data_IF_304285748737
#
_entry.id   IF_304285748737
#
_cell.length_a   1.000
_cell.length_b   1.000
_cell.length_c   1.000
_cell.angle_alpha   90.00
_cell.angle_beta   90.00
_cell.angle_gamma   90.00
#
_symmetry.space_group_name_H-M   'P 1'
#
loop_
_entity.id
_entity.type
_entity.pdbx_description
1 polymer ?
#
# COMPACT_ATOMS: atom_id res chain seq x y z
N UNK A 1 -46.40 -47.24 -41.44
CA UNK A 1 -46.24 -45.96 -40.29
C UNK A 1 -46.27 -46.02 -39.24
N UNK A 2 -45.23 -46.09 -39.04
CA UNK A 2 -44.26 -46.12 -37.39
C UNK A 2 -44.82 -44.76 -36.61
N UNK A 3 -46.01 -44.50 -35.80
CA UNK A 3 -46.34 -43.77 -35.01
C UNK A 3 -45.10 -43.26 -34.06
N UNK A 4 -44.32 -41.86 -34.17
CA UNK A 4 -43.30 -41.60 -32.99
C UNK A 4 -43.77 -41.69 -31.98
N UNK A 5 -42.98 -42.03 -30.77
CA UNK A 5 -43.32 -42.75 -29.71
C UNK A 5 -43.78 -41.50 -28.79
N UNK A 6 -44.79 -41.70 -27.76
CA UNK A 6 -46.07 -41.05 -26.82
C UNK A 6 -45.13 -39.70 -25.98
N UNK A 7 -43.70 -40.48 -26.11
CA UNK A 7 -43.00 -39.55 -24.94
C UNK A 7 -42.13 -38.55 -25.29
N UNK A 8 -42.12 -38.34 -26.99
CA UNK A 8 -41.62 -37.33 -27.51
C UNK A 8 -41.10 -36.08 -27.14
N UNK A 9 -42.72 -35.43 -26.38
CA UNK A 9 -42.92 -33.97 -26.36
C UNK A 9 -42.25 -34.00 -25.03
N UNK A 10 -41.79 -34.61 -24.17
CA UNK A 10 -41.22 -34.61 -22.57
C UNK A 10 -39.89 -34.47 -22.69
N UNK A 11 -39.25 -34.51 -23.81
CA UNK A 11 -37.39 -34.58 -24.00
C UNK A 11 -37.04 -32.96 -24.32
N UNK A 12 -37.97 -31.81 -24.98
CA UNK A 12 -37.70 -30.81 -24.85
C UNK A 12 -38.03 -30.06 -23.28
N UNK A 13 -38.93 -30.55 -22.50
CA UNK A 13 -39.06 -29.71 -21.50
C UNK A 13 -38.12 -30.37 -20.18
N UNK A 14 -37.78 -31.84 -20.24
CA UNK A 14 -36.75 -31.83 -19.70
C UNK A 14 -35.45 -31.26 -19.58
N UNK A 15 -35.02 -31.01 -20.97
CA UNK A 15 -33.65 -30.60 -21.83
C UNK A 15 -33.55 -28.99 -21.08
N UNK A 16 -35.02 -28.21 -21.38
CA UNK A 16 -35.44 -26.91 -20.78
C UNK A 16 -34.88 -26.64 -19.12
N UNK A 17 -35.15 -27.95 -18.47
CA UNK A 17 -34.89 -27.78 -16.99
C UNK A 17 -33.82 -28.05 -16.65
N UNK A 18 -33.29 -28.43 -17.56
CA UNK A 18 -31.53 -29.22 -17.12
C UNK A 18 -30.81 -27.52 -17.41
N UNK A 19 -30.95 -26.91 -18.70
CA UNK A 19 -30.47 -25.73 -19.28
C UNK A 19 -30.66 -24.52 -18.05
N UNK A 20 -31.61 -24.49 -17.65
CA UNK A 20 -32.24 -23.89 -16.74
C UNK A 20 -31.43 -23.67 -15.56
N UNK A 21 -31.36 -24.88 -14.97
CA UNK A 21 -30.22 -25.34 -13.55
C UNK A 21 -29.13 -24.96 -13.93
N UNK A 22 -28.65 -25.33 -14.95
CA UNK A 22 -26.72 -25.27 -15.94
C UNK A 22 -26.72 -24.01 -15.39
N UNK A 23 -27.67 -22.71 -16.24
CA UNK A 23 -27.08 -21.29 -15.81
C UNK A 23 -27.66 -20.39 -14.46
N UNK A 24 -28.15 -21.41 -13.96
CA UNK A 24 -28.39 -20.59 -12.33
C UNK A 24 -27.38 -21.13 -11.89
N UNK A 25 -27.03 -22.28 -11.95
CA UNK A 25 -25.32 -22.58 -11.25
C UNK A 25 -24.30 -22.04 -11.72
N UNK A 26 -24.53 -21.81 -12.73
CA UNK A 26 -23.55 -20.60 -13.43
C UNK A 26 -23.22 -19.29 -12.80
N UNK A 27 -24.76 -18.53 -12.92
CA UNK A 27 -24.93 -17.36 -12.45
C UNK A 27 -24.24 -17.20 -10.86
N UNK A 28 -24.52 -18.70 -9.88
CA UNK A 28 -24.49 -18.51 -8.40
C UNK A 28 -22.66 -18.45 -8.52
N UNK A 29 -21.91 -19.19 -9.15
CA UNK A 29 -20.35 -19.59 -9.28
C UNK A 29 -20.17 -18.29 -9.61
N UNK A 30 -20.35 -17.38 -10.82
CA UNK A 30 -20.14 -16.51 -11.29
C UNK A 30 -20.07 -15.04 -10.22
N UNK A 31 -21.15 -14.86 -9.49
CA UNK A 31 -21.40 -14.66 -8.18
C UNK A 31 -20.25 -14.60 -6.92
N UNK A 32 -20.17 -15.41 -6.61
CA UNK A 32 -19.17 -16.03 -5.70
C UNK A 32 -17.72 -15.69 -6.00
N UNK A 33 -17.45 -15.76 -7.58
CA UNK A 33 -16.15 -15.45 -7.79
C UNK A 33 -15.49 -14.08 -8.04
N UNK A 34 -17.25 -13.46 -8.73
CA UNK A 34 -17.10 -11.79 -8.45
C UNK A 34 -16.71 -11.17 -7.20
N UNK A 35 -17.46 -11.77 -6.38
CA UNK A 35 -17.42 -11.20 -5.02
C UNK A 35 -15.81 -11.25 -4.09
N UNK A 36 -14.75 -12.79 -4.65
CA UNK A 36 -13.65 -12.79 -4.20
C UNK A 36 -12.81 -11.94 -5.13
N UNK A 37 -13.18 -11.57 -6.34
CA UNK A 37 -12.69 -10.82 -7.36
C UNK A 37 -11.97 -9.51 -6.75
N UNK A 38 -13.56 -9.10 -6.26
CA UNK A 38 -13.58 -7.44 -5.92
C UNK A 38 -12.68 -7.26 -4.62
N UNK A 39 -12.95 -8.23 -3.81
CA UNK A 39 -11.92 -8.31 -2.62
C UNK A 39 -10.54 -8.65 -2.72
N UNK A 40 -10.07 -9.27 -3.51
CA UNK A 40 -8.80 -9.37 -3.97
C UNK A 40 -8.25 -7.89 -4.44
N UNK A 41 -8.67 -7.54 -5.40
CA UNK A 41 -8.91 -6.03 -6.14
C UNK A 41 -8.50 -4.76 -5.40
N UNK A 42 -9.55 -5.00 -4.29
CA UNK A 42 -9.58 -3.76 -3.49
C UNK A 42 -8.61 -3.88 -2.62
N UNK A 43 -7.73 -5.17 -1.71
CA UNK A 43 -6.40 -5.23 -1.13
C UNK A 43 -5.39 -5.14 -2.01
N UNK A 44 -5.62 -5.33 -2.73
CA UNK A 44 -4.55 -4.96 -3.53
C UNK A 44 -3.80 -3.70 -3.97
N UNK A 45 -5.21 -2.83 -4.25
CA UNK A 45 -5.07 -1.88 -4.22
C UNK A 45 -4.89 -0.94 -3.05
N UNK A 46 -5.02 -0.99 -2.17
CA UNK A 46 -4.59 -0.58 -0.47
C UNK A 46 -3.44 -1.07 -0.58
N UNK A 47 -2.71 -1.87 -1.35
CA UNK A 47 -1.02 -2.64 -1.10
C UNK A 47 -0.42 -1.54 -2.24
N UNK A 48 -0.98 -1.07 -3.25
CA UNK A 48 0.01 -0.68 -4.06
C UNK A 48 -0.20 0.88 -3.97
N UNK A 49 -1.28 1.38 -2.82
CA UNK A 49 -0.93 2.91 -2.12
C UNK A 49 -0.38 3.16 -1.10
N UNK A 50 -0.17 2.23 -0.08
CA UNK A 50 0.76 1.97 0.91
C UNK A 50 2.10 1.47 0.51
N UNK A 51 2.12 1.54 -0.47
CA UNK A 51 4.12 0.97 -1.10
C UNK A 51 4.53 2.06 -1.73
N UNK A 52 3.60 3.01 -2.49
CA UNK A 52 3.68 4.60 -3.49
C UNK A 52 3.82 5.38 -2.04
N UNK A 53 2.89 5.13 -1.17
CA UNK A 53 3.41 5.76 0.62
C UNK A 53 4.57 6.23 1.32
N UNK A 54 4.81 4.33 1.09
CA UNK A 54 6.26 4.19 1.57
C UNK A 54 7.59 4.50 0.80
N UNK A 55 7.27 4.48 -0.44
CA UNK A 55 8.50 5.21 -1.09
C UNK A 55 8.43 6.46 -1.01
N UNK A 56 7.46 7.27 -1.32
CA UNK A 56 7.27 8.44 -1.22
C UNK A 56 8.11 9.42 0.39
N UNK A 57 7.97 8.59 1.25
CA UNK A 57 8.36 8.33 2.79
C UNK A 57 10.01 8.76 2.53
N UNK A 58 10.62 7.73 2.44
CA UNK A 58 11.94 6.80 1.67
C UNK A 58 12.54 8.29 1.28
N UNK A 59 12.08 8.56 0.04
CA UNK A 59 12.61 9.86 -0.91
C UNK A 59 12.42 10.64 -0.12
N UNK A 60 11.85 11.23 0.84
CA UNK A 60 11.36 12.12 1.46
C UNK A 60 12.79 12.30 2.28
N UNK A 61 12.81 11.80 3.18
CA UNK A 61 13.70 10.98 4.49
C UNK A 61 15.45 11.25 3.60
N UNK A 62 15.22 10.49 2.53
CA UNK A 62 16.66 10.88 2.22
C UNK A 62 17.42 11.79 1.22
N UNK A 63 16.16 12.93 0.93
CA UNK A 63 16.30 13.95 0.30
C UNK A 63 16.20 15.31 1.56
N UNK A 64 16.06 14.54 2.85
CA UNK A 64 16.22 15.90 4.00
C UNK A 64 17.25 15.57 4.24
N UNK A 65 17.94 13.93 4.27
CA UNK A 65 19.12 14.20 5.11
C UNK A 65 20.31 14.54 4.29
N UNK A 66 19.99 14.37 3.24
CA UNK A 66 21.22 15.00 1.96
C UNK A 66 21.61 16.06 1.91
N UNK A 67 20.25 17.09 1.60
CA UNK A 67 20.41 18.57 1.97
C UNK A 67 20.79 18.81 3.79
N UNK A 68 20.15 18.43 4.69
CA UNK A 68 20.53 18.09 5.97
C UNK A 68 22.24 18.44 6.46
N UNK A 69 22.95 17.44 5.99
CA UNK A 69 24.18 17.21 5.79
C UNK A 69 25.24 18.11 4.71
N UNK A 70 24.80 18.69 3.90
CA UNK A 70 25.06 19.31 2.80
C UNK A 70 25.67 20.99 3.27
N UNK A 71 26.96 21.27 3.71
CA UNK A 71 27.39 22.36 3.96
C UNK A 71 27.10 23.22 3.10
N UNK A 72 27.17 25.11 3.46
CA UNK A 72 26.56 25.37 2.55
C UNK A 72 25.39 25.89 1.46
N UNK A 73 24.44 24.86 1.89
CA UNK A 73 23.23 25.18 0.88
C UNK A 73 22.86 26.32 0.20
N UNK A 74 22.74 26.93 -0.87
CA UNK A 74 22.13 28.14 -1.75
C UNK A 74 20.65 27.98 -1.04
N UNK A 75 19.58 29.15 -1.74
CA UNK A 75 18.64 29.56 -1.30
C UNK A 75 17.85 28.31 -1.75
N UNK A 76 17.43 28.21 -2.55
CA UNK A 76 16.49 26.83 -3.33
C UNK A 76 17.04 25.85 -3.21
N UNK A 77 18.31 25.18 -2.74
CA UNK A 77 17.94 23.92 -2.17
C UNK A 77 18.07 23.77 -0.56
N UNK A 78 18.14 24.75 0.22
CA UNK A 78 17.64 25.49 1.66
C UNK A 78 15.87 25.49 1.49
N UNK A 79 15.33 25.91 0.21
CA UNK A 79 13.64 25.71 0.26
C UNK A 79 13.64 24.29 0.00
N UNK A 80 14.25 23.38 -0.35
CA UNK A 80 13.93 21.87 -0.94
C UNK A 80 14.43 21.10 0.30
N UNK A 81 15.50 21.39 1.32
CA UNK A 81 15.36 20.86 2.48
C UNK A 81 14.23 20.67 3.54
N UNK A 82 13.33 22.38 3.55
CA UNK A 82 12.83 22.75 4.15
C UNK A 82 11.12 21.97 3.93
N UNK A 83 11.08 21.82 2.32
CA UNK A 83 9.96 20.90 1.57
C UNK A 83 10.13 19.66 2.05
N UNK A 84 11.20 19.04 2.15
CA UNK A 84 11.33 17.50 1.86
C UNK A 84 11.12 17.24 3.75
N UNK A 85 11.39 18.25 4.80
CA UNK A 85 10.87 17.98 6.03
C UNK A 85 9.57 18.21 5.85
N UNK A 86 8.86 19.04 5.37
CA UNK A 86 7.17 19.71 5.79
C UNK A 86 6.80 18.22 5.17
N UNK A 87 7.39 17.32 4.10
CA UNK A 87 6.69 16.28 3.35
C UNK A 87 6.93 14.91 4.25
N UNK A 88 8.16 15.31 4.93
CA UNK A 88 8.39 13.96 5.91
C UNK A 88 6.72 13.98 6.87
N UNK A 89 6.43 15.58 7.48
CA UNK A 89 5.72 15.25 8.55
C UNK A 89 4.36 14.90 8.01
N UNK A 90 3.90 15.50 6.77
CA UNK A 90 2.43 15.33 6.25
C UNK A 90 2.28 13.93 5.96
N UNK A 91 3.51 13.34 5.61
CA UNK A 91 2.88 11.68 5.40
C UNK A 91 3.24 10.88 6.37
N UNK A 92 3.52 10.98 7.55
CA UNK A 92 3.72 10.09 9.09
C UNK A 92 2.62 10.65 9.61
N UNK A 93 1.91 9.22 10.58
CA UNK A 93 0.82 9.68 11.58
C UNK A 93 1.15 10.30 12.47
N UNK A 94 0.85 11.40 13.24
CA UNK A 94 1.33 11.51 14.19
C UNK A 94 0.92 10.58 15.93
N UNK A 95 -0.11 10.01 15.66
CA UNK A 95 -0.20 9.18 16.30
C UNK A 95 0.69 7.55 16.50
N UNK A 96 1.87 7.70 15.28
CA UNK A 96 2.71 6.57 15.32
C UNK A 96 3.31 6.80 16.35
N UNK A 97 3.45 5.26 16.90
CA UNK A 97 5.04 5.14 18.01
C UNK A 97 6.36 5.84 17.75
N UNK A 98 7.21 6.24 16.75
CA UNK A 98 8.04 6.84 16.32
C UNK A 98 8.02 8.66 15.83
N UNK A 99 6.68 8.94 15.64
CA UNK A 99 6.42 10.02 15.15
C UNK A 99 7.44 11.21 15.87
N UNK A 100 7.00 10.98 17.40
CA UNK A 100 7.90 12.19 18.53
C UNK A 100 9.55 11.86 18.22
N UNK A 101 10.45 10.55 18.05
CA UNK A 101 11.26 10.79 18.07
C UNK A 101 11.89 11.00 16.45
N UNK A 102 11.10 10.82 15.34
CA UNK A 102 11.52 11.48 13.63
C UNK A 102 11.73 12.75 14.01
N UNK A 103 10.38 13.44 14.64
CA UNK A 103 10.49 14.81 14.75
C UNK A 103 11.31 15.35 15.49
N UNK A 104 12.22 14.96 16.81
CA UNK A 104 13.29 15.45 17.45
C UNK A 104 14.32 15.14 16.74
N UNK A 105 14.50 14.54 15.91
CA UNK A 105 15.59 14.23 14.78
C UNK A 105 15.82 15.41 13.73
N UNK A 106 14.70 15.62 13.31
CA UNK A 106 14.36 16.51 12.28
C UNK A 106 15.16 17.81 12.88
N UNK A 107 14.53 17.99 14.14
CA UNK A 107 14.48 19.41 14.64
C UNK A 107 16.36 19.49 15.33
N UNK A 108 16.43 18.81 15.40
CA UNK A 108 18.27 18.62 15.83
C UNK A 108 19.00 19.22 14.73
N UNK A 109 18.42 18.58 13.36
CA UNK A 109 19.29 18.96 12.26
C UNK A 109 19.09 20.56 11.81
N UNK A 110 17.71 21.06 12.31
CA UNK A 110 17.54 22.15 11.89
C UNK A 110 18.13 23.45 12.98
N UNK A 111 18.52 23.05 14.19
CA UNK A 111 19.52 23.39 15.24
C UNK A 111 20.88 23.63 15.50
N UNK A 112 21.03 22.67 14.44
CA UNK A 112 22.66 22.04 14.39
C UNK A 112 23.32 23.51 13.45
N UNK A 113 24.05 24.09 14.18
CA UNK A 113 25.20 25.36 13.54
C UNK A 113 26.08 24.95 12.61
N UNK A 114 26.96 23.83 13.48
CA UNK A 114 28.24 23.42 12.71
C UNK A 114 27.35 22.29 11.90
N UNK A 115 28.74 21.35 10.64
CA UNK A 115 28.64 20.24 10.08
C UNK A 115 28.55 19.53 10.33
N UNK A 116 29.89 19.24 11.88
CA UNK A 116 29.77 18.28 12.78
C UNK A 116 28.79 17.98 13.52
N UNK A 117 28.06 19.31 13.79
CA UNK A 117 26.46 18.21 14.91
C UNK A 117 25.73 18.32 13.91
N UNK A 118 25.39 18.38 12.66
CA UNK A 118 24.70 17.88 11.58
C UNK A 118 24.81 15.99 11.35
N UNK A 119 26.60 16.07 11.37
CA UNK A 119 26.71 15.09 11.15
C UNK A 119 26.58 13.74 12.76
N UNK A 120 26.72 14.23 13.23
CA UNK A 120 26.69 14.01 14.71
C UNK A 120 24.51 13.41 15.14
N UNK A 121 24.20 14.24 14.68
CA UNK A 121 22.96 14.13 14.18
C UNK A 121 22.22 13.03 13.57
N UNK A 122 23.30 12.83 12.37
CA UNK A 122 22.58 11.69 11.51
C UNK A 122 22.49 10.30 11.67
N UNK A 123 22.91 9.67 12.52
CA UNK A 123 22.51 8.42 12.94
C UNK A 123 21.46 7.62 13.73
N UNK A 124 20.95 8.68 14.57
CA UNK A 124 19.80 8.75 14.81
C UNK A 124 18.28 8.69 14.07
N UNK A 125 18.82 10.04 13.26
CA UNK A 125 17.41 10.16 12.14
C UNK A 125 17.43 8.60 11.05
N UNK A 126 18.81 8.44 11.29
CA UNK A 126 18.73 7.01 10.37
C UNK A 126 18.43 5.44 10.45
N UNK A 127 18.71 5.51 11.54
CA UNK A 127 18.13 4.72 12.66
C UNK A 127 16.34 4.79 12.51
N UNK A 128 15.69 6.17 13.45
CA UNK A 128 14.48 5.89 13.37
C UNK A 128 13.79 6.03 12.14
N UNK A 129 14.27 6.51 10.94
CA UNK A 129 14.10 5.99 9.44
C UNK A 129 13.87 4.67 8.99
N UNK A 130 15.09 3.64 9.40
CA UNK A 130 15.14 2.40 9.02
C UNK A 130 13.73 1.53 10.10
N UNK A 131 13.67 2.16 10.94
CA UNK A 131 12.77 1.34 12.42
C UNK A 131 11.27 1.75 11.68
N UNK A 132 10.41 2.63 11.16
CA UNK A 132 9.39 2.96 10.64
C UNK A 132 9.45 2.33 9.06
N UNK A 133 10.48 2.46 8.17
CA UNK A 133 10.19 2.19 7.14
C UNK A 133 10.27 0.32 6.95
N UNK A 134 11.05 -0.04 7.92
CA UNK A 134 10.90 -1.53 8.42
C UNK A 134 9.29 -1.78 8.88
N UNK A 135 8.89 -1.05 9.68
CA UNK A 135 7.64 -1.59 10.41
C UNK A 135 6.35 -1.83 9.36
N UNK A 136 6.46 -0.65 8.45
CA UNK A 136 5.64 -0.25 7.27
C UNK A 136 6.02 -1.40 6.20
N UNK A 137 6.92 -2.16 6.13
CA UNK A 137 7.30 -2.48 5.46
C UNK A 137 6.40 -4.19 5.47
N UNK A 138 6.50 -4.13 6.76
CA UNK A 138 6.21 -5.60 7.91
C UNK A 138 4.78 -5.94 7.47
N UNK A 139 4.03 -4.61 7.76
CA UNK A 139 2.40 -3.82 7.64
C UNK A 139 2.16 -4.71 6.19
N UNK A 140 3.04 -3.98 5.18
CA UNK A 140 2.58 -4.25 3.99
C UNK A 140 2.17 -5.66 3.76
N UNK A 141 3.66 -6.24 3.79
CA UNK A 141 3.61 -8.00 3.67
C UNK A 141 2.75 -8.52 3.80
N UNK A 142 2.24 -8.03 5.24
CA UNK A 142 1.21 -9.07 5.56
C UNK A 142 -0.44 -8.94 4.72
N UNK A 143 -0.18 -7.14 4.50
CA UNK A 143 -1.54 -6.77 3.91
C UNK A 143 -1.92 -7.88 2.27
N UNK A 144 -0.68 -7.99 2.02
CA UNK A 144 -0.59 -8.79 0.44
C UNK A 144 -0.37 -9.97 0.19
N UNK A 145 0.05 -10.96 2.07
CA UNK A 145 0.02 -12.45 2.04
C UNK A 145 -1.45 -12.76 2.43
N UNK A 146 -2.08 -12.09 3.26
CA UNK A 146 -3.88 -11.96 3.57
C UNK A 146 -4.75 -11.62 2.77
N UNK A 147 -4.24 -11.11 1.30
CA UNK A 147 -5.23 -11.25 0.03
C UNK A 147 -5.04 -12.41 -0.52
N UNK A 148 -3.22 -12.65 -0.46
CA UNK A 148 -3.36 -14.02 -1.32
C UNK A 148 -4.14 -15.52 -0.78
N UNK A 149 -4.39 -15.58 0.71
CA UNK A 149 -5.04 -16.52 1.70
C UNK A 149 -6.25 -16.49 1.29
N UNK A 150 -6.81 -15.74 0.86
CA UNK A 150 -8.15 -15.40 0.00
C UNK A 150 -8.96 -16.16 -1.10
N UNK A 151 -8.21 -16.32 -2.05
CA UNK A 151 -8.05 -17.08 -2.92
C UNK A 151 -8.45 -18.92 -3.12
#
# INVERSE_FOLDING_TARGET
MNSAPTWTWAVPLIASIIALIGVSITIIVQWRNFNLQLKSAHTLKISEMRQAWINSLREAMASFQSHGVTPSLNHMEQKEWYEAGTKIELLMNPSDPDYKELQDCMYAFFNAESVDDKFSANPKFVDVCQRILKREWEVLKSEVQGAGKSQ
#
